data_IF_240342249501
#
_entry.id   IF_240342249501
#
_cell.length_a   1.000
_cell.length_b   1.000
_cell.length_c   1.000
_cell.angle_alpha   90.00
_cell.angle_beta   90.00
_cell.angle_gamma   90.00
#
_symmetry.space_group_name_H-M   'P 1'
#
loop_
_entity.id
_entity.type
_entity.pdbx_description
1 polymer ?
#
# COMPACT_ATOMS: atom_id res chain seq x y z
N UNK A 1 1.78 9.77 10.69
CA UNK A 1 1.44 10.52 9.68
C UNK A 1 1.00 9.06 8.68
N UNK A 2 1.84 7.62 8.51
CA UNK A 2 1.86 7.05 7.83
C UNK A 2 0.43 6.02 8.11
N UNK A 3 1.23 5.44 9.70
CA UNK A 3 0.00 4.66 10.03
C UNK A 3 -1.60 5.17 10.53
N UNK A 4 -1.76 6.31 10.64
CA UNK A 4 -2.79 7.27 10.98
C UNK A 4 -3.58 7.32 9.09
N UNK A 5 -2.60 7.93 7.90
CA UNK A 5 -3.41 7.53 7.13
C UNK A 5 -3.74 6.03 6.32
N UNK A 6 -3.38 5.16 6.91
CA UNK A 6 -3.73 3.93 6.59
C UNK A 6 -4.94 3.77 7.25
N UNK A 7 -4.94 3.89 8.59
CA UNK A 7 -5.96 3.77 9.02
C UNK A 7 -7.38 4.66 8.69
N UNK A 8 -7.12 5.51 8.51
CA UNK A 8 -7.92 6.63 8.01
C UNK A 8 -8.78 6.20 6.62
N UNK A 9 -7.81 5.22 5.42
CA UNK A 9 -8.32 4.61 4.28
C UNK A 9 -8.35 3.20 4.45
N UNK A 10 -8.56 2.70 5.82
CA UNK A 10 -9.31 1.74 5.98
C UNK A 10 -10.79 1.60 6.61
N UNK A 11 -10.45 2.78 7.35
CA UNK A 11 -11.85 3.41 7.80
C UNK A 11 -13.04 3.58 6.51
N UNK A 12 -12.23 4.49 5.75
CA UNK A 12 -13.44 5.00 4.24
C UNK A 12 -13.44 3.88 3.37
N UNK A 13 -12.35 2.62 3.42
CA UNK A 13 -12.31 1.28 2.52
C UNK A 13 -14.01 0.64 3.21
N UNK A 14 -13.82 0.50 4.55
CA UNK A 14 -15.19 0.20 4.88
C UNK A 14 -16.44 1.22 4.79
N UNK A 15 -16.39 1.74 5.21
CA UNK A 15 -17.56 2.74 4.98
C UNK A 15 -18.08 2.20 3.49
N UNK A 16 -16.75 2.29 2.25
CA UNK A 16 -17.40 1.94 1.10
C UNK A 16 -18.41 1.05 0.63
N UNK A 17 -17.77 0.09 1.62
CA UNK A 17 -18.01 -1.59 1.97
C UNK A 17 -19.88 -1.83 2.54
N UNK A 18 -19.74 -0.87 3.29
CA UNK A 18 -20.83 -1.24 4.01
C UNK A 18 -22.00 -0.27 3.24
N UNK A 19 -21.67 0.60 2.49
CA UNK A 19 -22.66 1.30 1.49
C UNK A 19 -22.90 0.87 -0.01
N UNK A 20 -22.01 -0.19 -0.24
CA UNK A 20 -21.90 -0.97 -0.94
C UNK A 20 -23.18 -2.13 -0.44
N UNK A 21 -23.29 -2.48 0.35
CA UNK A 21 -23.89 -3.59 1.06
C UNK A 21 -25.42 -3.45 1.10
N UNK A 22 -25.56 -2.14 1.53
CA UNK A 22 -27.22 -1.51 1.73
C UNK A 22 -27.77 -1.26 0.42
N UNK A 23 -26.92 -0.65 -0.75
CA UNK A 23 -27.36 -0.46 -2.08
C UNK A 23 -27.66 -1.34 -3.02
N UNK A 24 -26.56 -2.78 -2.42
CA UNK A 24 -27.58 -3.96 -2.59
C UNK A 24 -28.33 -4.96 -2.17
N UNK A 25 -28.98 -4.48 -1.11
CA UNK A 25 -30.46 -4.62 -0.77
C UNK A 25 -31.47 -4.12 -1.10
N UNK A 26 -31.52 -2.93 -0.90
CA UNK A 26 -31.92 -2.16 -1.95
C UNK A 26 -32.21 -2.60 -3.48
N UNK A 27 -31.30 -3.01 -3.96
CA UNK A 27 -31.27 -3.55 -5.84
C UNK A 27 -33.03 -4.78 -5.47
N UNK A 28 -32.42 -5.53 -4.60
CA UNK A 28 -32.70 -6.58 -3.97
C UNK A 28 -34.68 -6.42 -3.80
N UNK A 29 -34.69 -5.44 -3.26
CA UNK A 29 -36.17 -4.74 -2.56
C UNK A 29 -36.60 -4.28 -4.27
N UNK A 30 -35.82 -3.18 -5.09
CA UNK A 30 -36.56 -2.37 -5.96
C UNK A 30 -36.96 -3.89 -6.75
N UNK A 31 -35.89 -5.06 -7.61
CA UNK A 31 -36.04 -5.77 -8.23
C UNK A 31 -37.25 -6.40 -7.59
N UNK A 32 -37.95 -6.72 -6.62
CA UNK A 32 -38.74 -7.27 -6.32
C UNK A 32 -40.10 -6.43 -6.33
N UNK A 33 -40.15 -5.24 -6.31
CA UNK A 33 -41.39 -4.25 -6.03
C UNK A 33 -41.54 -4.20 -8.01
N UNK A 34 -40.25 -4.09 -8.68
CA UNK A 34 -40.52 -4.34 -10.26
C UNK A 34 -41.10 -5.61 -10.79
N UNK A 35 -41.29 -6.97 -10.07
CA UNK A 35 -41.99 -8.14 -10.18
C UNK A 35 -43.39 -8.24 -9.81
N UNK A 36 -43.53 -6.90 -9.06
CA UNK A 36 -44.89 -6.98 -8.08
C UNK A 36 -45.45 -5.76 -9.22
N UNK A 37 -45.32 -4.69 -9.77
CA UNK A 37 -46.03 -4.05 -10.31
C UNK A 37 -45.89 -4.47 -12.13
N UNK A 38 -45.02 -5.32 -12.44
CA UNK A 38 -45.27 -5.25 -13.87
C UNK A 38 -46.37 -7.05 -13.65
N UNK A 39 -46.17 -7.31 -12.55
CA UNK A 39 -47.50 -8.44 -12.56
C UNK A 39 -49.13 -8.23 -12.57
N UNK A 40 -48.58 -6.46 -11.90
CA UNK A 40 -50.17 -5.34 -12.00
C UNK A 40 -50.30 -5.29 -13.02
N UNK A 41 -49.87 -5.11 -14.37
CA UNK A 41 -50.18 -4.81 -15.71
C UNK A 41 -49.78 -2.77 -15.64
N UNK A 42 -49.00 -2.25 -14.84
CA UNK A 42 -48.86 -0.86 -14.37
C UNK A 42 -47.30 -0.90 -15.58
N UNK A 43 -47.53 -0.59 -16.33
CA UNK A 43 -45.96 -0.54 -17.51
C UNK A 43 -45.42 1.27 -17.19
N UNK A 44 -46.61 1.77 -16.91
CA UNK A 44 -45.30 3.31 -16.68
C UNK A 44 -44.90 3.40 -15.36
N UNK A 45 -45.20 2.53 -14.18
CA UNK A 45 -44.83 2.56 -12.82
C UNK A 45 -43.43 1.91 -13.21
N UNK A 46 -43.43 0.07 -13.51
CA UNK A 46 -42.43 -0.69 -13.91
C UNK A 46 -41.47 -0.25 -14.50
N UNK A 47 -41.54 1.16 -16.36
CA UNK A 47 -40.47 1.68 -16.64
C UNK A 47 -40.00 2.53 -15.66
N UNK A 48 -40.39 3.66 -14.55
CA UNK A 48 -39.85 4.40 -13.66
C UNK A 48 -39.20 3.35 -12.86
N UNK A 49 -39.50 2.61 -12.35
CA UNK A 49 -39.05 1.68 -11.12
C UNK A 49 -37.30 1.01 -11.91
N UNK A 50 -37.88 0.59 -12.87
CA UNK A 50 -36.72 0.18 -14.23
C UNK A 50 -35.25 0.88 -14.57
N UNK A 51 -35.50 2.43 -14.84
CA UNK A 51 -35.18 3.14 -14.65
C UNK A 51 -33.98 3.47 -13.38
N UNK A 52 -34.96 3.41 -12.23
CA UNK A 52 -34.40 3.71 -11.16
C UNK A 52 -33.31 2.48 -10.84
N UNK A 53 -33.42 1.28 -11.33
CA UNK A 53 -32.83 0.45 -11.05
C UNK A 53 -31.53 0.24 -11.69
N UNK A 54 -31.54 0.67 -12.53
CA UNK A 54 -30.00 1.01 -14.06
C UNK A 54 -29.47 2.40 -13.16
N UNK A 55 -30.19 3.28 -12.39
CA UNK A 55 -29.18 4.34 -11.47
C UNK A 55 -28.64 3.85 -10.19
N UNK A 56 -29.11 2.94 -9.56
CA UNK A 56 -28.85 2.16 -8.48
C UNK A 56 -27.37 1.11 -8.82
N UNK A 57 -27.51 0.65 -9.89
CA UNK A 57 -26.43 -0.27 -10.62
C UNK A 57 -25.19 0.32 -10.60
N UNK A 58 -25.64 1.40 -11.31
CA UNK A 58 -24.68 2.60 -11.54
C UNK A 58 -23.81 3.12 -10.05
N UNK A 59 -24.74 3.26 -8.90
CA UNK A 59 -24.28 4.03 -8.12
C UNK A 59 -23.11 2.77 -7.60
N UNK A 60 -23.69 1.82 -8.01
CA UNK A 60 -23.15 0.26 -6.79
C UNK A 60 -21.45 0.34 -7.47
N UNK A 61 -21.87 0.01 -9.21
CA UNK A 61 -20.06 0.13 -10.24
C UNK A 61 -19.47 1.31 -9.53
N UNK A 62 -19.70 2.68 -9.65
CA UNK A 62 -18.98 3.69 -9.28
C UNK A 62 -18.52 3.50 -7.69
N UNK A 63 -19.14 2.85 -6.60
CA UNK A 63 -18.73 2.95 -5.53
C UNK A 63 -17.50 1.21 -5.40
N UNK A 64 -17.72 0.78 -6.06
CA UNK A 64 -16.84 -0.63 -6.43
C UNK A 64 -15.41 -0.25 -7.15
N UNK A 65 -15.84 0.81 -7.71
CA UNK A 65 -14.38 1.41 -8.70
C UNK A 65 -13.64 2.40 -7.61
N UNK A 66 -14.40 3.11 -6.87
CA UNK A 66 -13.96 3.69 -5.69
C UNK A 66 -13.53 3.15 -4.79
N UNK A 67 -14.21 1.83 -4.49
CA UNK A 67 -12.75 0.96 -3.56
C UNK A 67 -11.44 0.58 -4.14
N UNK A 68 -11.51 0.00 -5.27
CA UNK A 68 -10.44 -0.75 -6.29
C UNK A 68 -9.55 0.97 -6.19
N UNK A 69 -9.89 1.88 -6.55
CA UNK A 69 -8.63 2.86 -6.38
C UNK A 69 -8.09 2.92 -5.22
N UNK A 70 -8.89 2.82 -4.10
CA UNK A 70 -8.63 3.29 -2.71
C UNK A 70 -7.33 1.84 -2.32
N UNK A 71 -7.72 0.95 -2.59
CA UNK A 71 -6.93 -0.52 -2.47
C UNK A 71 -5.66 -0.41 -3.46
N UNK A 72 -5.66 0.53 -4.48
CA UNK A 72 -4.29 1.11 -5.32
C UNK A 72 -3.29 1.69 -4.32
N UNK A 73 -4.51 2.75 -4.31
CA UNK A 73 -3.53 4.18 -3.17
C UNK A 73 -3.16 4.16 -2.09
N UNK A 74 -3.08 2.76 -1.23
CA UNK A 74 -3.28 2.06 -0.16
C UNK A 74 -1.80 1.25 -0.39
N UNK A 75 -2.01 0.35 -1.50
CA UNK A 75 -0.41 -0.29 -2.38
C UNK A 75 0.47 0.54 -2.51
N UNK A 76 -0.07 1.55 -3.37
CA UNK A 76 1.26 2.44 -3.83
C UNK A 76 1.99 3.37 -2.47
N UNK A 77 0.85 3.90 -1.39
CA UNK A 77 1.69 4.58 0.04
C UNK A 77 2.55 2.87 0.53
N UNK A 78 1.71 2.11 1.06
CA UNK A 78 2.85 1.28 1.41
C UNK A 78 4.04 0.70 0.97
N UNK A 79 4.16 0.71 -0.35
CA UNK A 79 5.35 0.85 -1.53
C UNK A 79 6.15 2.01 -1.50
N UNK A 80 5.68 3.09 -1.66
CA UNK A 80 6.78 4.55 -1.24
C UNK A 80 7.34 4.31 0.15
N UNK A 81 6.35 4.03 1.26
CA UNK A 81 7.17 3.93 2.55
C UNK A 81 8.05 2.70 2.81
N UNK A 82 8.19 1.76 2.07
CA UNK A 82 9.33 0.37 2.45
C UNK A 82 10.65 0.81 1.28
N UNK A 83 10.06 2.18 0.28
CA UNK A 83 11.31 2.75 -0.71
C UNK A 83 12.02 3.35 0.65
N UNK A 84 11.33 4.42 1.31
CA UNK A 84 11.96 5.49 2.07
C UNK A 84 12.58 4.97 3.32
N UNK A 85 12.09 4.10 4.05
CA UNK A 85 12.76 2.96 5.04
C UNK A 85 14.07 2.23 4.75
N UNK A 86 14.36 1.68 3.44
CA UNK A 86 15.69 1.21 2.32
C UNK A 86 16.14 2.02 2.37
N UNK A 87 16.18 3.30 1.78
CA UNK A 87 16.95 4.65 1.45
C UNK A 87 17.76 4.76 2.48
N UNK A 88 16.29 4.74 3.69
CA UNK A 88 17.35 5.59 5.49
C UNK A 88 18.12 4.63 6.03
N UNK A 89 18.10 3.15 5.66
CA UNK A 89 18.65 2.30 6.15
C UNK A 89 19.93 2.11 5.20
N UNK A 90 19.76 2.28 4.48
CA UNK A 90 21.44 2.36 3.04
C UNK A 90 21.80 3.69 3.59
N UNK A 91 21.10 4.57 3.83
CA UNK A 91 21.88 6.14 3.92
C UNK A 91 22.53 5.75 5.45
N UNK A 92 22.01 5.06 6.62
CA UNK A 92 22.76 4.64 7.80
C UNK A 92 23.33 3.53 7.22
N UNK A 93 23.89 3.21 6.67
CA UNK A 93 24.81 1.34 6.13
C UNK A 93 25.82 2.24 5.26
N UNK A 94 25.74 3.47 4.83
CA UNK A 94 26.65 4.24 4.05
C UNK A 94 27.49 5.06 4.85
N UNK A 95 27.15 5.80 5.57
CA UNK A 95 27.75 6.02 7.05
C UNK A 95 28.47 5.72 7.66
N UNK A 96 27.79 4.14 8.17
CA UNK A 96 28.87 3.20 9.10
C UNK A 96 30.09 3.01 8.15
N UNK A 97 29.82 2.69 6.64
CA UNK A 97 30.92 1.89 5.79
C UNK A 97 31.99 3.39 5.71
N UNK A 98 31.54 4.34 5.66
CA UNK A 98 32.42 5.83 5.20
C UNK A 98 32.92 5.69 6.65
N UNK A 99 32.57 5.51 7.87
CA UNK A 99 33.51 5.54 9.06
C UNK A 99 34.25 4.74 9.00
N UNK A 100 33.78 3.28 9.24
CA UNK A 100 34.66 2.22 9.11
C UNK A 100 35.95 2.42 7.83
N UNK A 101 35.44 3.22 6.56
CA UNK A 101 36.77 3.35 5.43
C UNK A 101 37.53 4.52 6.58
N UNK A 102 37.42 5.38 6.82
CA UNK A 102 38.22 6.32 7.33
C UNK A 102 39.17 5.61 8.86
N UNK A 103 38.22 4.79 9.61
CA UNK A 103 39.01 4.13 10.58
C UNK A 103 39.78 2.72 10.02
N UNK A 104 39.88 2.64 8.70
CA UNK A 104 40.71 1.62 7.89
C UNK A 104 41.83 2.43 7.28
N UNK A 105 42.17 3.58 7.35
CA UNK A 105 43.08 4.39 7.04
C UNK A 105 44.80 3.46 7.37
N UNK A 106 45.49 4.14 6.28
CA UNK A 106 46.82 3.56 6.05
C UNK A 106 47.89 3.25 7.03
N UNK A 107 47.33 3.96 7.87
CA UNK A 107 47.96 3.72 9.71
C UNK A 107 47.65 2.62 10.50
N UNK A 108 46.73 1.90 10.34
CA UNK A 108 46.95 0.36 10.32
C UNK A 108 47.33 -0.35 9.48
N UNK A 109 47.75 -0.25 7.94
CA UNK A 109 48.48 -0.91 7.51
C UNK A 109 49.50 -0.72 7.06
N UNK A 110 50.39 0.33 7.27
CA UNK A 110 51.32 1.02 8.04
C UNK A 110 52.04 0.00 8.95
N UNK A 111 51.57 0.04 10.29
CA UNK A 111 51.59 -0.08 11.59
C UNK A 111 51.66 -1.62 11.17
N UNK A 112 50.66 -2.45 10.71
CA UNK A 112 50.77 -3.83 10.08
C UNK A 112 51.74 -4.39 9.17
N UNK A 113 52.53 -3.12 8.02
CA UNK A 113 53.43 -3.96 7.87
C UNK A 113 54.45 -3.76 7.93
N UNK A 114 54.96 -2.52 9.18
CA UNK A 114 56.44 -2.14 9.92
C UNK A 114 56.28 -3.80 11.36
N UNK A 115 54.81 -4.12 11.74
CA UNK A 115 55.16 -5.32 12.48
C UNK A 115 55.80 -6.39 11.54
N UNK A 116 54.86 -6.50 10.41
CA UNK A 116 55.35 -7.54 9.46
C UNK A 116 57.12 -7.84 8.89
N UNK A 117 57.27 -6.20 8.62
CA UNK A 117 58.82 -6.17 8.13
C UNK A 117 59.84 -6.81 9.24
N UNK A 118 59.45 -6.69 10.76
CA UNK A 118 59.86 -6.50 12.11
C UNK A 118 59.73 -8.06 12.11
N UNK A 119 59.04 -8.76 11.96
CA UNK A 119 58.75 -10.31 12.48
C UNK A 119 60.05 -10.91 10.96
N UNK A 120 59.39 -10.88 9.88
CA UNK A 120 60.05 -11.66 9.27
C UNK A 120 61.44 -11.14 8.96
N UNK A 121 62.29 -10.01 9.42
CA UNK A 121 63.61 -9.67 9.86
C UNK A 121 64.33 -10.84 11.19
N UNK A 122 62.76 -10.72 11.97
CA UNK A 122 63.60 -11.71 12.90
C UNK A 122 63.36 -13.34 12.83
N UNK A 123 62.54 -13.64 11.62
CA UNK A 123 62.56 -15.40 11.16
C UNK A 123 63.86 -15.32 10.14
N UNK A 124 64.55 -14.22 9.88
CA UNK A 124 65.29 -14.75 8.79
C UNK A 124 66.69 -14.71 9.40
N UNK A 125 66.91 -13.82 10.68
CA UNK A 125 68.05 -14.23 11.92
C UNK A 125 68.10 -15.15 12.33
N UNK A 126 67.27 -16.46 12.31
CA UNK A 126 67.59 -17.80 13.14
C UNK A 126 67.48 -18.74 12.04
#
# INVERSE_FOLDING_TARGET
ALRTSKREMAVATRGIEREIATLQLEEKKLVAEIKKTAKTGNEAATKILARQLIRLRQQIANLQGSRAQMRGVATHTQAMYANTSVAVGMKGASKAMEAMNKQMEPAKQAKVMQEFQRQTAQMDMT
#
